data_IF_773637891684
#
_entry.id   IF_773637891684
#
_cell.length_a   1.000
_cell.length_b   1.000
_cell.length_c   1.000
_cell.angle_alpha   90.00
_cell.angle_beta   90.00
_cell.angle_gamma   90.00
#
_symmetry.space_group_name_H-M   'P 1'
#
loop_
_entity.id
_entity.type
_entity.pdbx_description
1 polymer ?
#
# COMPACT_ATOMS: atom_id res chain seq x y z
N UNK A 1 -13.44 -12.44 -1.73
CA UNK A 1 -13.70 -13.54 -2.19
C UNK A 1 -14.76 -12.57 -3.81
N UNK A 2 -15.53 -11.96 -3.68
CA UNK A 2 -16.34 -11.29 -4.92
C UNK A 2 -15.50 -11.11 -5.81
N UNK A 3 -14.63 -10.76 -5.87
CA UNK A 3 -13.27 -9.68 -6.97
C UNK A 3 -12.61 -11.14 -7.45
N UNK A 4 -12.61 -12.26 -6.93
CA UNK A 4 -12.07 -13.64 -7.50
C UNK A 4 -12.83 -13.53 -8.94
N UNK A 5 -14.17 -14.04 -8.81
CA UNK A 5 -14.85 -14.97 -9.00
C UNK A 5 -15.60 -14.05 -10.32
N UNK A 6 -15.57 -12.83 -10.29
CA UNK A 6 -15.83 -11.05 -11.72
C UNK A 6 -14.47 -11.70 -12.31
N UNK A 7 -12.92 -11.87 -11.66
CA UNK A 7 -11.71 -12.10 -12.58
C UNK A 7 -11.69 -13.26 -13.68
N UNK A 8 -12.26 -14.29 -13.41
CA UNK A 8 -12.33 -15.68 -13.58
C UNK A 8 -13.82 -15.41 -15.04
N UNK A 9 -14.85 -14.84 -14.58
CA UNK A 9 -15.56 -14.53 -15.49
C UNK A 9 -15.36 -13.85 -16.91
N UNK A 10 -14.72 -12.67 -16.24
CA UNK A 10 -14.08 -11.94 -17.34
C UNK A 10 -13.07 -12.41 -18.22
N UNK A 11 -12.10 -13.41 -17.61
CA UNK A 11 -11.39 -14.59 -18.36
C UNK A 11 -11.79 -15.24 -19.84
N UNK A 12 -12.71 -16.11 -18.88
CA UNK A 12 -13.80 -16.70 -19.63
C UNK A 12 -14.76 -16.10 -20.75
N UNK A 13 -15.53 -15.22 -20.51
CA UNK A 13 -15.54 -13.90 -21.57
C UNK A 13 -14.79 -13.59 -22.64
N UNK A 14 -13.48 -13.35 -22.37
CA UNK A 14 -12.40 -12.92 -23.13
C UNK A 14 -12.16 -13.62 -24.06
N UNK A 15 -11.87 -15.49 -23.51
CA UNK A 15 -11.46 -16.23 -24.31
C UNK A 15 -12.15 -17.05 -25.31
N UNK A 16 -13.57 -16.87 -24.76
CA UNK A 16 -15.05 -17.20 -25.67
C UNK A 16 -14.70 -16.42 -26.42
N UNK A 17 -15.32 -15.32 -26.44
CA UNK A 17 -15.00 -13.81 -27.33
C UNK A 17 -14.10 -14.21 -28.83
N UNK A 18 -13.06 -14.22 -27.89
CA UNK A 18 -12.01 -14.37 -29.33
C UNK A 18 -12.02 -15.42 -29.42
N UNK A 19 -12.41 -16.74 -29.58
CA UNK A 19 -12.23 -17.69 -29.95
C UNK A 19 -13.84 -17.65 -31.17
N UNK A 20 -14.78 -16.67 -30.94
CA UNK A 20 -15.22 -16.62 -32.40
C UNK A 20 -15.10 -14.99 -33.42
N UNK A 21 -14.00 -14.34 -32.62
CA UNK A 21 -13.54 -12.95 -33.74
C UNK A 21 -13.02 -13.71 -35.05
N UNK A 22 -12.80 -13.33 -35.93
CA UNK A 22 -13.01 -13.47 -37.02
C UNK A 22 -10.84 -12.59 -37.23
N UNK A 23 -9.76 -13.28 -37.47
CA UNK A 23 -8.54 -12.62 -37.44
C UNK A 23 -8.84 -11.22 -38.82
N UNK A 24 -9.42 -11.73 -39.49
CA UNK A 24 -9.52 -10.12 -40.21
C UNK A 24 -10.22 -8.83 -39.71
N UNK A 25 -11.24 -9.15 -38.76
CA UNK A 25 -11.53 -7.97 -38.34
C UNK A 25 -10.64 -6.85 -37.49
N UNK A 26 -11.09 -5.57 -37.47
CA UNK A 26 -9.66 -4.73 -36.99
C UNK A 26 -10.06 -4.44 -35.62
N UNK A 27 -11.40 -4.99 -34.93
CA UNK A 27 -11.50 -4.90 -33.85
C UNK A 27 -10.52 -6.63 -33.01
N UNK A 28 -9.90 -7.13 -33.90
CA UNK A 28 -9.05 -8.22 -33.35
C UNK A 28 -7.79 -7.73 -32.36
N UNK A 29 -7.23 -7.26 -32.95
CA UNK A 29 -5.90 -6.16 -32.65
C UNK A 29 -6.32 -5.51 -30.85
N UNK A 30 -7.59 -4.87 -30.91
CA UNK A 30 -7.97 -4.07 -29.89
C UNK A 30 -8.21 -5.40 -28.64
N UNK A 31 -9.14 -6.03 -29.17
CA UNK A 31 -9.50 -6.79 -28.65
C UNK A 31 -8.15 -7.67 -27.28
N UNK A 32 -7.65 -7.80 -28.37
CA UNK A 32 -5.98 -9.29 -27.80
C UNK A 32 -5.35 -7.68 -26.71
N UNK A 33 -5.34 -6.85 -27.23
CA UNK A 33 -4.53 -5.86 -26.49
C UNK A 33 -5.22 -5.72 -25.36
N UNK A 34 -7.00 -5.40 -25.21
CA UNK A 34 -7.53 -5.60 -23.81
C UNK A 34 -7.54 -6.86 -23.15
N UNK A 35 -7.46 -7.91 -23.22
CA UNK A 35 -7.43 -9.38 -22.85
C UNK A 35 -6.43 -9.17 -22.31
N UNK A 36 -4.46 -9.20 -22.73
CA UNK A 36 -3.55 -9.29 -22.76
C UNK A 36 -3.29 -7.92 -21.15
N UNK A 37 -3.70 -7.04 -21.11
CA UNK A 37 -3.91 -5.62 -20.01
C UNK A 37 -4.76 -6.34 -19.28
N UNK A 38 -5.82 -6.81 -18.90
CA UNK A 38 -6.58 -7.61 -18.20
C UNK A 38 -5.79 -8.48 -17.24
N UNK A 39 -5.15 -9.29 -18.52
CA UNK A 39 -4.37 -10.96 -18.02
C UNK A 39 -3.50 -10.45 -16.41
N UNK A 40 -2.57 -9.57 -17.54
CA UNK A 40 -1.62 -8.93 -16.68
C UNK A 40 -1.84 -8.32 -15.17
N UNK A 41 -2.91 -7.33 -15.28
CA UNK A 41 -3.56 -6.62 -14.11
C UNK A 41 -3.80 -7.84 -12.85
N UNK A 42 -4.39 -8.52 -13.73
CA UNK A 42 -4.96 -9.85 -12.89
C UNK A 42 -3.91 -11.07 -12.58
N UNK A 43 -2.59 -10.90 -12.92
CA UNK A 43 -1.96 -11.89 -12.49
C UNK A 43 -0.83 -10.55 -11.08
N UNK A 44 -0.99 -9.72 -11.66
CA UNK A 44 -0.40 -8.77 -10.79
C UNK A 44 -1.22 -8.93 -9.18
N UNK A 45 -2.75 -8.85 -9.43
CA UNK A 45 -3.31 -8.45 -8.21
C UNK A 45 -3.41 -9.75 -7.53
N UNK A 46 -3.25 -11.26 -7.97
CA UNK A 46 -3.34 -11.93 -7.92
C UNK A 46 -1.72 -12.80 -7.22
N UNK A 47 -1.04 -12.41 -7.50
CA UNK A 47 0.66 -12.06 -7.02
C UNK A 47 0.72 -11.44 -5.33
N UNK A 48 -0.12 -10.48 -5.31
CA UNK A 48 -0.49 -9.37 -4.57
C UNK A 48 -0.81 -9.94 -3.13
N UNK A 49 -1.83 -10.74 -3.63
CA UNK A 49 -3.19 -11.29 -2.14
C UNK A 49 -1.79 -12.08 -2.14
N UNK A 50 -1.37 -13.01 -2.58
CA UNK A 50 -0.23 -14.08 -2.06
C UNK A 50 0.64 -13.56 -1.16
N UNK A 51 1.39 -12.79 -1.99
CA UNK A 51 2.51 -12.12 -1.41
C UNK A 51 2.42 -11.12 0.22
N UNK A 52 1.15 -10.58 0.09
CA UNK A 52 0.79 -9.62 1.58
C UNK A 52 0.14 -10.84 1.82
N UNK A 53 0.48 -12.18 2.29
CA UNK A 53 0.00 -13.30 3.57
C UNK A 53 0.99 -13.01 4.66
N UNK A 54 0.72 -12.90 5.87
CA UNK A 54 0.89 -11.85 6.91
C UNK A 54 0.82 -10.76 7.84
N UNK A 55 1.44 -10.26 8.73
CA UNK A 55 1.58 -8.92 8.98
C UNK A 55 1.27 -8.27 7.92
N UNK A 56 0.88 -7.43 7.61
CA UNK A 56 0.38 -5.80 6.68
C UNK A 56 1.67 -4.60 7.60
N UNK A 57 1.26 -4.91 8.80
CA UNK A 57 1.88 -3.72 9.31
C UNK A 57 2.64 -4.22 10.60
N UNK A 58 3.86 -3.80 11.25
CA UNK A 58 4.53 -4.37 12.65
C UNK A 58 4.77 -3.52 13.08
N UNK A 59 4.48 -3.20 14.20
CA UNK A 59 4.78 -1.99 15.22
C UNK A 59 5.95 -2.75 16.41
N UNK A 60 7.22 -2.10 16.66
CA UNK A 60 8.16 -2.73 17.56
C UNK A 60 8.55 -1.48 18.48
N UNK A 61 9.57 -1.53 19.25
CA UNK A 61 10.52 -0.46 19.96
C UNK A 61 11.19 0.15 18.88
N UNK A 62 11.59 -0.59 17.80
CA UNK A 62 12.73 -0.33 17.40
C UNK A 62 12.27 0.79 15.88
N UNK A 63 10.89 0.19 16.04
CA UNK A 63 9.87 1.23 14.28
C UNK A 63 8.88 1.06 14.10
N UNK A 64 8.55 1.21 12.84
CA UNK A 64 7.41 0.48 11.81
C UNK A 64 7.30 0.33 10.94
N UNK A 65 7.13 -1.02 10.28
CA UNK A 65 6.63 -1.37 8.92
C UNK A 65 5.65 -1.80 8.15
N UNK A 66 5.27 -1.13 7.51
CA UNK A 66 4.30 -1.28 6.34
C UNK A 66 4.61 -1.84 5.24
N UNK A 67 4.47 -2.88 5.06
CA UNK A 67 4.71 -3.96 3.38
C UNK A 67 4.80 -3.19 2.50
N UNK A 68 3.42 -2.27 2.67
CA UNK A 68 2.84 -2.30 1.24
C UNK A 68 3.42 -0.26 1.36
N UNK A 69 4.46 0.46 1.97
CA UNK A 69 4.58 1.53 1.94
C UNK A 69 6.32 0.93 2.41
N UNK A 70 6.92 0.55 2.78
CA UNK A 70 8.44 0.08 2.81
C UNK A 70 8.38 -1.32 3.00
N UNK A 71 9.94 -1.46 1.76
CA UNK A 71 10.33 -2.62 2.20
C UNK A 71 11.41 -3.43 3.32
N UNK A 72 11.80 -1.81 4.42
CA UNK A 72 12.97 -2.13 5.32
C UNK A 72 11.75 -1.41 6.97
N UNK A 73 12.13 -1.69 7.70
CA UNK A 73 11.57 -1.02 9.36
C UNK A 73 11.56 0.77 9.25
N UNK A 74 10.81 1.45 9.53
CA UNK A 74 11.39 3.01 9.28
C UNK A 74 11.42 3.27 11.06
N UNK A 75 12.28 3.27 11.65
CA UNK A 75 12.76 4.15 12.88
C UNK A 75 12.01 4.98 13.26
N UNK A 76 11.30 4.84 15.00
CA UNK A 76 10.71 5.84 15.26
C UNK A 76 11.25 7.32 15.31
N UNK A 77 12.63 7.27 15.66
CA UNK A 77 13.23 8.54 15.36
C UNK A 77 13.39 9.05 14.07
N UNK A 78 12.74 8.63 12.94
CA UNK A 78 12.99 9.41 11.87
C UNK A 78 11.54 9.81 11.01
N UNK A 79 10.45 9.81 12.12
CA UNK A 79 9.50 10.23 12.16
C UNK A 79 9.11 11.30 12.72
N UNK A 80 9.01 12.63 12.25
CA UNK A 80 9.13 13.78 12.98
C UNK A 80 7.35 14.18 13.35
N UNK A 81 6.21 13.84 12.24
CA UNK A 81 4.98 14.11 12.89
C UNK A 81 4.28 12.79 12.09
N UNK A 82 3.08 12.75 13.49
CA UNK A 82 2.09 11.35 12.79
C UNK A 82 0.92 12.30 12.69
N UNK A 83 0.06 12.09 11.61
CA UNK A 83 -1.52 12.81 11.26
C UNK A 83 -2.19 12.04 10.91
N UNK A 84 -3.49 12.54 11.12
CA UNK A 84 -4.82 12.18 10.28
C UNK A 84 -4.63 12.87 8.59
N UNK A 85 -4.83 11.43 7.54
CA UNK A 85 -5.30 12.42 6.40
C UNK A 85 -6.62 12.58 6.22
N UNK A 86 -7.64 13.17 5.84
CA UNK A 86 -8.64 13.32 5.17
C UNK A 86 -8.83 14.15 3.78
N UNK A 87 -9.57 13.19 3.37
CA UNK A 87 -9.42 13.54 2.10
C UNK A 87 -11.43 13.91 1.76
N UNK A 88 -11.80 15.07 1.66
CA UNK A 88 -13.06 15.86 1.60
C UNK A 88 -13.86 15.35 3.14
N UNK A 89 -13.28 15.50 3.87
CA UNK A 89 -13.68 15.13 5.84
C UNK A 89 -14.30 13.96 5.58
N UNK A 90 -13.64 13.04 5.02
CA UNK A 90 -13.54 11.28 5.28
C UNK A 90 -12.45 11.39 5.88
N UNK A 91 -11.87 10.28 6.85
CA UNK A 91 -10.71 9.77 7.10
C UNK A 91 -10.01 8.88 5.94
N UNK A 92 -9.05 9.19 5.46
CA UNK A 92 -8.44 8.41 4.27
C UNK A 92 -7.40 7.64 4.76
N UNK A 93 -6.58 7.99 5.80
CA UNK A 93 -5.67 6.97 6.60
C UNK A 93 -4.62 7.65 7.56
N UNK A 94 -3.73 7.54 8.15
CA UNK A 94 -2.57 7.86 8.59
C UNK A 94 -1.42 8.70 7.79
N UNK A 95 -0.92 9.46 7.81
CA UNK A 95 0.35 10.39 7.50
C UNK A 95 1.61 10.62 7.70
N UNK A 96 2.56 9.90 7.94
CA UNK A 96 3.32 9.78 8.57
C UNK A 96 4.60 11.42 7.29
N UNK A 97 5.64 12.01 8.50
CA UNK A 97 6.37 13.33 8.09
C UNK A 97 7.51 12.69 8.29
N UNK A 98 8.66 12.44 7.33
CA UNK A 98 9.16 11.39 7.35
C UNK A 98 10.79 11.91 6.65
N UNK A 99 11.61 12.38 7.45
CA UNK A 99 13.12 13.21 7.20
C UNK A 99 13.41 12.48 5.84
N UNK A 100 14.13 13.39 5.17
CA UNK A 100 14.42 12.91 3.60
C UNK A 100 15.77 12.09 4.11
N UNK A 101 16.60 11.72 5.11
CA UNK A 101 17.59 10.68 4.91
C UNK A 101 16.75 9.54 5.35
N UNK A 102 15.60 9.33 5.75
CA UNK A 102 14.85 8.01 6.78
C UNK A 102 14.26 7.59 4.96
N UNK A 103 13.80 8.24 4.30
CA UNK A 103 13.06 7.96 2.84
C UNK A 103 13.98 7.51 1.80
N UNK A 104 14.67 7.54 1.84
CA UNK A 104 16.00 7.38 1.09
C UNK A 104 16.42 5.86 1.55
N UNK A 105 16.66 5.61 3.15
CA UNK A 105 16.99 4.03 3.62
C UNK A 105 16.25 3.49 4.03
N UNK A 106 14.37 3.88 3.95
CA UNK A 106 13.19 2.67 4.37
C UNK A 106 13.42 2.01 2.98
N UNK A 107 13.58 2.13 1.46
CA UNK A 107 13.35 1.79 0.56
C UNK A 107 11.77 1.51 0.33
N UNK A 108 11.29 2.82 0.24
CA UNK A 108 9.66 3.41 0.30
C UNK A 108 9.48 2.77 -1.04
N UNK A 109 8.43 2.05 -1.25
CA UNK A 109 7.87 1.86 -2.62
C UNK A 109 7.75 2.43 -3.66
N UNK A 110 7.70 2.41 -4.98
CA UNK A 110 7.58 3.45 -6.16
C UNK A 110 6.00 3.74 -5.76
N UNK A 111 5.13 2.57 -6.00
CA UNK A 111 3.67 3.05 -5.36
C UNK A 111 3.09 3.69 -4.36
N UNK A 112 4.02 3.75 -3.09
CA UNK A 112 4.01 4.33 -2.33
C UNK A 112 4.35 5.79 -1.99
N UNK A 113 5.36 6.15 -2.90
CA UNK A 113 6.39 7.26 -3.34
C UNK A 113 4.83 8.17 -4.04
N UNK A 114 4.00 7.40 -4.85
CA UNK A 114 3.25 7.92 -6.09
C UNK A 114 2.45 8.21 -5.48
N UNK A 115 1.80 7.94 -4.41
CA UNK A 115 0.54 8.12 -3.06
C UNK A 115 1.04 8.82 -2.22
N UNK A 116 1.95 9.25 -2.01
CA UNK A 116 2.18 10.30 -1.17
C UNK A 116 2.91 11.69 -1.46
N UNK A 117 2.73 12.95 -0.50
CA UNK A 117 3.51 13.85 -1.03
C UNK A 117 5.15 13.44 -0.41
N UNK A 118 5.55 14.66 -0.96
CA UNK A 118 7.19 14.93 -0.73
C UNK A 118 7.69 15.09 0.48
N UNK A 119 8.40 14.39 1.62
CA UNK A 119 8.66 14.03 2.72
C UNK A 119 7.53 13.62 3.67
N UNK A 120 6.52 12.90 2.83
CA UNK A 120 5.84 12.33 3.59
C UNK A 120 5.65 10.73 3.06
N UNK A 121 4.80 9.86 4.15
CA UNK A 121 4.00 8.46 3.54
C UNK A 121 2.42 8.25 4.04
N UNK A 122 2.02 7.59 3.22
CA UNK A 122 0.63 7.77 3.94
C UNK A 122 0.17 5.94 3.76
N UNK A 123 -0.33 5.43 4.74
CA UNK A 123 -0.56 4.04 5.59
C UNK A 123 -2.34 4.36 5.12
N UNK A 124 -2.54 3.64 4.10
CA UNK A 124 -4.21 3.32 4.19
C UNK A 124 -4.62 2.48 5.34
N UNK A 125 -5.31 3.08 6.48
CA UNK A 125 -6.13 2.05 7.93
C UNK A 125 -7.28 1.48 7.56
N UNK A 126 -7.83 1.65 6.08
CA UNK A 126 -9.45 1.49 5.60
C UNK A 126 -9.13 -0.27 5.61
N UNK A 127 -8.35 -0.73 5.22
CA UNK A 127 -8.10 -2.18 4.55
C UNK A 127 -7.41 -3.05 5.91
N UNK A 128 -7.06 -2.56 7.27
CA UNK A 128 -6.15 -3.25 8.17
C UNK A 128 -7.63 -3.85 8.59
N UNK A 129 -7.55 -4.68 9.94
CA UNK A 129 -8.46 -4.56 11.04
C UNK A 129 -8.25 -4.07 11.92
N UNK A 130 -7.10 -3.42 12.64
CA UNK A 130 -7.46 -2.83 13.29
C UNK A 130 -8.05 -1.42 13.48
N UNK A 131 -8.90 -0.95 14.25
CA UNK A 131 -9.50 0.44 13.61
C UNK A 131 -8.03 1.79 13.28
N UNK A 132 -8.92 3.10 13.06
CA UNK A 132 -8.02 3.71 12.06
C UNK A 132 -7.49 4.26 13.94
N UNK A 133 -8.42 4.84 14.94
CA UNK A 133 -7.74 5.52 15.58
C UNK A 133 -6.86 4.70 16.31
N UNK A 134 -7.30 3.26 16.90
CA UNK A 134 -5.94 2.56 17.73
C UNK A 134 -4.86 2.38 17.20
N UNK A 135 -4.81 2.25 16.07
CA UNK A 135 -3.47 2.49 15.21
C UNK A 135 -2.82 3.83 15.50
N UNK A 136 -3.80 4.30 15.41
CA UNK A 136 -2.88 5.94 15.54
C UNK A 136 -2.64 6.40 16.90
N UNK A 137 -3.06 5.83 18.04
CA UNK A 137 -2.73 6.04 19.22
C UNK A 137 -2.04 4.98 19.84
N UNK A 138 -1.50 4.16 18.97
CA UNK A 138 -0.67 3.14 18.87
C UNK A 138 0.68 3.63 18.68
N UNK A 139 0.69 4.07 16.98
CA UNK A 139 1.90 4.87 16.65
C UNK A 139 2.40 6.02 17.62
N UNK A 140 1.14 7.10 17.83
CA UNK A 140 1.98 8.09 18.76
C UNK A 140 2.41 7.49 20.19
N UNK A 141 1.88 6.61 20.86
CA UNK A 141 2.47 6.01 21.82
C UNK A 141 4.23 5.58 21.81
N UNK A 142 4.44 4.85 20.97
CA UNK A 142 5.68 4.76 20.25
C UNK A 142 6.75 6.05 19.83
N UNK A 143 6.19 6.81 19.38
CA UNK A 143 6.94 8.05 19.04
C UNK A 143 7.26 8.83 19.73
N UNK A 144 6.46 8.98 20.78
CA UNK A 144 6.24 9.51 22.24
C UNK A 144 7.08 8.83 23.19
N UNK A 145 7.14 7.65 23.19
CA UNK A 145 8.25 6.93 24.01
C UNK A 145 9.55 7.34 23.67
N UNK A 146 9.96 6.95 22.20
CA UNK A 146 11.10 6.90 21.95
C UNK A 146 11.56 8.48 21.74
N UNK A 147 10.97 9.52 21.81
CA UNK A 147 11.21 11.49 21.88
C UNK A 147 11.72 11.12 23.61
N UNK A 148 11.28 10.69 24.55
CA UNK A 148 11.59 10.55 25.88
C UNK A 148 12.80 10.07 26.28
N UNK A 149 13.02 8.38 25.44
CA UNK A 149 14.13 8.04 25.33
C UNK A 149 15.45 8.43 24.93
N UNK A 150 15.32 9.44 23.64
CA UNK A 150 16.06 9.99 22.95
C UNK A 150 16.76 11.68 24.14
N UNK A 151 15.58 11.79 24.92
CA UNK A 151 15.54 13.11 25.70
C UNK A 151 16.13 12.69 27.51
N UNK A 152 16.36 11.50 27.49
CA UNK A 152 17.14 10.84 28.73
C UNK A 152 18.41 10.59 28.85
N UNK A 153 19.27 10.88 27.38
CA UNK A 153 20.10 10.83 26.84
C UNK A 153 21.06 11.58 26.54
N UNK A 154 20.30 12.78 26.92
CA UNK A 154 21.02 14.28 26.21
C UNK A 154 21.38 14.96 27.54
N UNK A 155 21.09 14.35 28.87
CA UNK A 155 21.49 14.74 30.21
C UNK A 155 22.86 13.92 30.85
#
# INVERSE_FOLDING_TARGET
>A
MLLAGNMIIFILFSIAYYSHSSENDPQYILDLIITIASATISAIILYRIIAFRGDVITISPDGFHDVRVSALMIPWKAIDVISTSTVRGITAGIELTVSPAAKSVAGVTRVAQLRSRPGRLFIDSRTLEISHNDLLLCMNAYAAAEKQRLGTHRD
#
